data_IF_825353324567
#
_entry.id   IF_825353324567
#
_cell.length_a   1.000
_cell.length_b   1.000
_cell.length_c   1.000
_cell.angle_alpha   90.00
_cell.angle_beta   90.00
_cell.angle_gamma   90.00
#
_symmetry.space_group_name_H-M   'P 1'
#
loop_
_entity.id
_entity.type
_entity.pdbx_description
1 polymer ?
#
# COMPACT_ATOMS: atom_id res chain seq x y z
N UNK A 1 -7.24 -7.12 -20.04
CA UNK A 1 -8.56 -6.06 -19.87
C UNK A 1 -7.97 -4.96 -19.38
N UNK A 2 -8.00 -4.02 -19.74
CA UNK A 2 -6.98 -2.71 -18.90
C UNK A 2 -8.00 -2.30 -18.00
N UNK A 3 -7.96 -1.92 -16.73
CA UNK A 3 -9.24 -1.43 -15.82
C UNK A 3 -8.15 0.16 -15.56
N UNK A 4 -8.81 0.98 -16.55
CA UNK A 4 -8.02 2.32 -15.86
C UNK A 4 -8.62 3.16 -14.98
N UNK A 5 -7.55 3.03 -14.12
CA UNK A 5 -7.47 3.94 -12.81
C UNK A 5 -7.82 5.14 -12.60
N UNK A 6 -9.57 5.56 -13.17
CA UNK A 6 -9.88 6.96 -12.97
C UNK A 6 -9.76 7.00 -11.66
N UNK A 7 -8.84 8.39 -11.28
CA UNK A 7 -8.27 9.47 -10.16
C UNK A 7 -9.52 9.95 -10.35
N UNK A 8 -10.41 10.12 -9.55
CA UNK A 8 -11.79 10.87 -9.31
C UNK A 8 -11.27 12.14 -8.65
N UNK A 9 -10.47 12.37 -8.03
CA UNK A 9 -10.31 13.75 -7.34
C UNK A 9 -10.16 15.48 -7.52
N UNK A 10 -10.04 15.42 -8.83
CA UNK A 10 -9.94 16.83 -9.53
C UNK A 10 -10.48 17.15 -10.38
N UNK A 11 -12.15 16.72 -10.34
CA UNK A 11 -12.57 17.28 -11.76
C UNK A 11 -13.37 18.44 -11.60
N UNK A 12 -13.96 19.50 -12.44
CA UNK A 12 -14.61 20.44 -12.66
C UNK A 12 -16.01 20.11 -12.58
N UNK A 13 -17.08 20.73 -12.52
CA UNK A 13 -18.65 20.68 -12.79
C UNK A 13 -18.84 20.38 -13.94
N UNK A 14 -17.76 20.12 -14.78
CA UNK A 14 -18.36 19.70 -16.31
C UNK A 14 -17.55 18.75 -16.63
N UNK A 15 -16.87 18.18 -15.40
CA UNK A 15 -16.23 16.74 -15.90
C UNK A 15 -14.50 16.99 -15.82
N UNK A 16 -14.23 18.15 -16.15
CA UNK A 16 -12.36 18.54 -16.71
C UNK A 16 -11.87 17.81 -15.27
N UNK A 17 -10.70 17.65 -16.20
CA UNK A 17 -9.35 17.35 -14.78
C UNK A 17 -9.10 19.43 -14.19
N UNK A 18 -9.29 19.10 -13.48
CA UNK A 18 -8.72 20.73 -12.86
C UNK A 18 -7.27 20.49 -13.03
N UNK A 19 -6.60 21.16 -13.82
CA UNK A 19 -5.40 21.54 -13.99
C UNK A 19 -5.13 21.81 -12.85
N UNK A 20 -4.11 21.51 -11.80
CA UNK A 20 -3.55 22.03 -10.25
C UNK A 20 -3.40 23.71 -11.25
N UNK A 21 -3.33 24.98 -10.96
CA UNK A 21 -2.48 26.58 -11.10
C UNK A 21 -0.92 25.87 -10.84
N UNK A 22 -0.42 25.97 -12.03
CA UNK A 22 1.15 26.42 -11.81
C UNK A 22 1.14 27.55 -11.40
N UNK A 23 1.91 27.27 -10.37
CA UNK A 23 2.72 28.30 -10.06
C UNK A 23 3.66 29.32 -10.75
N UNK A 24 3.64 30.47 -10.88
CA UNK A 24 4.66 31.76 -11.67
C UNK A 24 5.39 31.16 -10.97
N UNK A 25 6.51 31.53 -11.64
CA UNK A 25 8.49 31.52 -11.21
C UNK A 25 8.51 32.79 -9.82
N UNK A 26 7.63 33.91 -9.86
CA UNK A 26 7.41 34.60 -8.58
C UNK A 26 7.14 34.09 -7.44
N UNK A 27 6.12 33.31 -7.78
CA UNK A 27 5.25 32.45 -6.95
C UNK A 27 6.37 31.67 -6.08
N UNK A 28 6.81 30.99 -7.11
CA UNK A 28 8.47 29.58 -6.66
C UNK A 28 8.96 30.39 -5.64
N UNK A 29 9.65 30.88 -6.69
CA UNK A 29 10.59 32.25 -5.87
C UNK A 29 10.16 32.97 -4.41
N UNK A 30 8.91 33.00 -4.42
CA UNK A 30 8.78 34.06 -3.36
C UNK A 30 8.54 32.79 -2.02
N UNK A 31 8.16 31.32 -2.34
CA UNK A 31 7.98 30.27 -1.37
C UNK A 31 9.89 30.23 -0.95
N UNK A 32 9.98 30.04 -2.16
CA UNK A 32 11.29 29.61 -1.61
C UNK A 32 12.09 30.36 -0.64
N UNK A 33 11.71 32.00 -0.26
CA UNK A 33 12.10 32.88 0.15
C UNK A 33 11.82 32.52 1.25
N UNK A 34 10.28 32.32 1.42
CA UNK A 34 9.95 32.16 2.74
C UNK A 34 10.21 30.86 3.40
N UNK A 35 10.83 29.64 2.67
CA UNK A 35 11.03 28.55 3.69
C UNK A 35 12.69 28.62 3.55
N UNK A 36 13.61 29.54 2.96
CA UNK A 36 14.71 29.39 2.90
C UNK A 36 15.34 29.90 4.26
N UNK A 37 14.28 30.57 5.28
CA UNK A 37 14.59 30.87 6.47
C UNK A 37 14.58 32.05 7.00
N UNK A 38 13.58 32.06 7.96
CA UNK A 38 13.81 33.24 9.55
C UNK A 38 14.49 32.04 10.16
N UNK A 39 15.90 31.68 10.57
CA UNK A 39 16.29 31.54 11.65
C UNK A 39 15.92 31.96 12.96
N UNK A 40 14.87 30.72 13.72
CA UNK A 40 13.89 31.28 14.54
C UNK A 40 15.26 31.95 15.46
N UNK A 41 14.86 32.98 16.00
CA UNK A 41 15.58 33.42 17.25
C UNK A 41 15.72 33.12 18.52
N UNK A 42 16.87 33.46 19.11
CA UNK A 42 17.47 32.43 20.19
C UNK A 42 16.76 32.51 21.40
N UNK A 43 15.81 33.28 21.48
CA UNK A 43 14.77 33.28 22.06
C UNK A 43 13.36 32.23 22.37
N UNK A 44 13.51 32.40 20.43
CA UNK A 44 12.37 31.64 20.00
C UNK A 44 12.69 29.94 19.95
N UNK A 45 13.81 29.53 19.84
CA UNK A 45 14.64 28.05 20.23
C UNK A 45 14.42 28.01 21.69
N UNK A 46 14.81 29.01 22.41
CA UNK A 46 14.62 28.68 23.93
C UNK A 46 13.48 28.07 24.89
N UNK A 47 12.35 29.41 23.82
CA UNK A 47 11.00 28.34 24.66
C UNK A 47 10.60 27.46 23.85
N UNK A 48 10.71 26.73 22.89
CA UNK A 48 10.53 26.03 22.25
C UNK A 48 11.38 24.54 23.25
N UNK A 49 12.30 24.66 23.18
CA UNK A 49 12.81 24.01 24.23
C UNK A 49 12.59 23.68 25.69
N UNK A 50 12.80 24.76 26.20
CA UNK A 50 11.62 25.03 27.58
C UNK A 50 10.29 24.31 27.23
N UNK A 51 9.29 24.35 26.46
CA UNK A 51 8.39 23.36 26.43
C UNK A 51 8.09 22.15 25.91
N UNK A 52 9.09 21.78 25.14
CA UNK A 52 9.49 20.60 25.23
C UNK A 52 10.17 19.35 26.20
N UNK A 53 10.97 19.98 27.50
CA UNK A 53 11.09 19.94 28.16
C UNK A 53 10.49 19.14 29.04
N UNK A 54 10.87 17.49 29.47
CA UNK A 54 9.80 16.89 30.25
C UNK A 54 8.73 16.53 29.47
N UNK A 55 8.64 16.23 27.92
CA UNK A 55 7.49 16.10 26.90
C UNK A 55 7.90 14.53 26.55
N UNK A 56 7.28 13.48 27.24
CA UNK A 56 7.27 12.25 27.40
C UNK A 56 6.65 11.71 26.73
N UNK A 57 5.86 12.64 25.89
CA UNK A 57 4.27 12.04 24.98
C UNK A 57 5.35 11.34 23.88
N UNK A 58 5.95 11.50 23.48
CA UNK A 58 7.06 11.19 22.21
C UNK A 58 7.67 10.34 22.20
N UNK A 59 7.70 9.00 23.78
CA UNK A 59 8.80 8.57 24.31
C UNK A 59 8.00 7.41 24.02
N UNK A 60 6.65 6.94 23.91
CA UNK A 60 6.40 5.94 23.42
C UNK A 60 5.99 5.11 24.62
N UNK A 61 4.58 5.38 24.86
CA UNK A 61 4.77 4.19 26.16
C UNK A 61 4.39 2.34 26.00
N UNK A 62 5.52 1.75 26.30
CA UNK A 62 5.50 0.06 26.47
C UNK A 62 4.20 0.26 26.96
N UNK A 63 3.11 -1.09 25.86
CA UNK A 63 1.82 -1.35 26.04
C UNK A 63 2.10 -2.55 27.02
N UNK A 64 1.41 -3.15 28.39
CA UNK A 64 1.45 -3.88 28.73
C UNK A 64 1.34 -5.20 28.02
N UNK A 65 1.68 -6.54 28.61
CA UNK A 65 0.75 -7.95 27.88
C UNK A 65 -0.58 -7.85 27.75
N UNK A 66 -1.35 -7.61 28.44
CA UNK A 66 -2.70 -7.25 28.58
C UNK A 66 -3.25 -6.60 27.87
N UNK A 67 -2.65 -5.24 27.66
CA UNK A 67 -2.86 -4.51 26.33
C UNK A 67 -2.66 -4.78 25.37
N UNK A 68 -1.51 -5.47 24.72
CA UNK A 68 -0.59 -5.99 23.59
C UNK A 68 -1.73 -7.67 22.94
N UNK A 69 -2.31 -7.88 23.92
CA UNK A 69 -3.13 -9.28 23.77
C UNK A 69 -4.61 -8.81 23.30
N UNK A 70 -5.02 -8.11 24.09
CA UNK A 70 -6.48 -7.00 23.51
C UNK A 70 -6.36 -6.83 22.66
N UNK A 71 -5.63 -5.88 22.25
CA UNK A 71 -5.39 -5.05 20.87
C UNK A 71 -4.77 -6.45 19.14
N UNK A 72 -4.13 -7.40 19.50
CA UNK A 72 -4.36 -8.75 19.08
C UNK A 72 -5.57 -9.28 18.52
N UNK A 73 -6.42 -9.42 19.86
CA UNK A 73 -7.57 -10.23 19.77
C UNK A 73 -8.45 -9.49 18.60
N UNK A 74 -8.73 -7.60 19.13
CA UNK A 74 -9.55 -6.66 18.80
C UNK A 74 -9.40 -6.85 17.08
N UNK A 75 -7.88 -7.02 16.87
CA UNK A 75 -7.34 -6.95 15.37
C UNK A 75 -7.61 -8.14 14.30
N UNK A 76 -7.71 -9.37 15.29
CA UNK A 76 -8.33 -10.16 14.21
C UNK A 76 -9.78 -11.02 13.76
N UNK A 77 -10.49 -9.99 15.04
CA UNK A 77 -12.04 -9.74 15.41
C UNK A 77 -12.39 -8.80 13.73
N UNK A 78 -11.60 -7.70 13.83
CA UNK A 78 -11.44 -6.68 12.70
C UNK A 78 -11.62 -7.32 11.89
N UNK A 79 -10.46 -8.16 11.14
CA UNK A 79 -10.27 -8.86 9.95
C UNK A 79 -11.30 -9.90 10.07
N UNK A 80 -11.78 -10.42 10.60
CA UNK A 80 -12.91 -11.65 10.39
C UNK A 80 -14.40 -11.16 10.28
N UNK A 81 -14.15 -9.93 11.00
CA UNK A 81 -16.13 -9.04 11.08
C UNK A 81 -15.53 -7.96 10.07
N UNK A 82 -14.82 -7.69 8.86
CA UNK A 82 -15.10 -6.61 8.13
C UNK A 82 -15.82 -7.13 6.96
N UNK A 83 -16.76 -6.71 6.37
CA UNK A 83 -17.49 -7.02 5.32
C UNK A 83 -16.78 -6.79 3.70
N UNK A 84 -16.21 -6.61 3.78
CA UNK A 84 -14.95 -6.24 2.94
C UNK A 84 -13.77 -6.08 3.19
N UNK A 85 -12.97 -7.06 3.82
CA UNK A 85 -11.93 -7.78 4.15
C UNK A 85 -10.69 -7.64 3.03
N UNK A 86 -11.38 -8.33 1.73
CA UNK A 86 -10.57 -8.36 0.40
C UNK A 86 -10.49 -7.42 -0.36
N UNK A 87 -11.05 -6.59 -0.48
CA UNK A 87 -11.44 -5.21 -1.01
C UNK A 87 -10.29 -4.21 -0.27
N UNK A 88 -10.25 -4.39 1.24
CA UNK A 88 -9.37 -3.71 2.36
C UNK A 88 -7.98 -4.20 1.49
N UNK A 89 -7.67 -5.24 1.64
CA UNK A 89 -6.21 -5.96 1.47
C UNK A 89 -5.53 -5.52 -0.09
N UNK A 90 -6.81 -5.70 -1.07
CA UNK A 90 -6.46 -4.78 -2.77
C UNK A 90 -6.03 -4.11 -2.53
N UNK A 91 -6.86 -3.03 -2.11
CA UNK A 91 -6.60 -1.79 -1.74
C UNK A 91 -4.99 -1.06 -0.99
N UNK A 92 -4.51 -1.84 0.11
CA UNK A 92 -3.34 -2.01 0.54
C UNK A 92 -2.06 -1.90 -0.42
N UNK A 93 -2.56 -3.83 -1.20
CA UNK A 93 -1.59 -4.32 -2.21
C UNK A 93 -1.25 -2.91 -3.19
N UNK A 94 -2.46 -2.46 -4.00
CA UNK A 94 -2.80 -1.82 -4.93
C UNK A 94 -1.96 -0.32 -4.83
N UNK A 95 -2.03 -0.08 -3.49
CA UNK A 95 -1.00 1.24 -3.16
C UNK A 95 0.48 1.08 -2.90
N UNK A 96 0.93 0.30 -2.27
CA UNK A 96 1.71 -0.10 -2.63
C UNK A 96 2.94 -0.08 -3.90
N UNK A 97 2.10 0.01 -5.24
CA UNK A 97 2.54 -0.37 -6.49
C UNK A 97 3.17 -1.81 -6.70
N UNK A 98 3.05 -2.20 -6.54
CA UNK A 98 3.54 -3.83 -6.91
C UNK A 98 3.69 -3.62 -8.63
N UNK A 99 4.56 -4.35 -8.52
CA UNK A 99 4.87 -4.70 -10.10
C UNK A 99 5.30 -6.57 -9.96
N UNK A 100 5.33 -6.98 -11.17
CA UNK A 100 5.20 -8.44 -11.29
C UNK A 100 6.70 -8.43 -10.94
N UNK A 101 7.73 -9.30 -10.86
CA UNK A 101 9.30 -9.78 -10.53
C UNK A 101 9.55 -10.55 -11.56
N UNK A 102 11.04 -10.88 -11.83
CA UNK A 102 11.66 -11.26 -13.06
C UNK A 102 10.91 -12.45 -13.09
N UNK A 103 10.93 -13.40 -11.76
CA UNK A 103 10.54 -14.87 -11.81
C UNK A 103 8.93 -15.20 -12.02
N UNK A 104 7.85 -14.23 -11.61
CA UNK A 104 6.40 -13.72 -12.15
C UNK A 104 5.98 -14.01 -13.74
N UNK A 105 7.20 -13.12 -14.39
CA UNK A 105 7.21 -13.28 -15.79
C UNK A 105 7.87 -13.97 -16.51
N UNK A 106 8.39 -14.85 -15.63
CA UNK A 106 9.42 -15.73 -16.19
C UNK A 106 7.89 -16.95 -16.31
N UNK A 107 7.19 -17.05 -15.09
CA UNK A 107 6.24 -18.22 -15.07
C UNK A 107 5.22 -18.23 -15.84
N UNK A 108 4.31 -15.98 -16.15
CA UNK A 108 3.26 -15.60 -17.13
C UNK A 108 4.15 -16.17 -18.34
N UNK A 109 5.34 -16.39 -18.54
CA UNK A 109 5.84 -16.82 -20.20
C UNK A 109 5.62 -18.36 -20.13
N UNK A 110 5.78 -19.39 -19.30
CA UNK A 110 5.91 -20.91 -19.66
C UNK A 110 4.42 -20.73 -19.49
N UNK A 111 3.69 -19.99 -18.49
CA UNK A 111 2.17 -20.79 -18.85
C UNK A 111 1.10 -20.23 -19.89
N UNK A 112 2.11 -19.17 -21.03
CA UNK A 112 1.46 -18.98 -22.19
C UNK A 112 1.83 -19.55 -23.28
N UNK A 113 3.15 -20.72 -22.84
CA UNK A 113 3.55 -21.57 -24.09
C UNK A 113 2.98 -22.88 -23.89
N UNK A 114 2.59 -23.10 -22.63
CA UNK A 114 1.45 -24.69 -22.76
C UNK A 114 -0.21 -24.40 -22.80
N UNK A 115 -0.56 -22.90 -22.58
CA UNK A 115 -1.48 -22.33 -22.19
C UNK A 115 -2.32 -21.06 -22.90
N UNK A 116 -2.05 -20.51 -24.13
CA UNK A 116 -1.93 -19.72 -24.52
C UNK A 116 -3.21 -18.54 -23.73
N UNK A 117 -2.88 -17.51 -23.38
CA UNK A 117 -4.42 -16.32 -22.83
C UNK A 117 -5.25 -17.37 -21.82
N UNK A 118 -4.67 -18.53 -21.11
CA UNK A 118 -5.45 -18.67 -20.07
C UNK A 118 -5.28 -18.12 -18.72
N UNK A 119 -4.22 -17.53 -18.71
CA UNK A 119 -3.47 -17.08 -17.47
C UNK A 119 -3.28 -15.77 -17.53
N UNK A 120 -3.88 -14.80 -16.44
CA UNK A 120 -3.34 -13.48 -16.19
C UNK A 120 -2.80 -13.53 -14.73
N UNK A 121 -1.80 -12.33 -14.68
CA UNK A 121 -1.36 -12.07 -13.74
C UNK A 121 -2.09 -10.82 -12.49
N UNK A 122 -2.39 -11.20 -11.49
CA UNK A 122 -3.15 -10.58 -10.20
C UNK A 122 -2.17 -10.66 -9.26
N UNK A 123 -1.22 -10.67 -9.00
CA UNK A 123 -0.15 -10.52 -7.74
C UNK A 123 -0.04 -8.60 -7.49
N UNK A 124 -0.75 -7.74 -7.78
CA UNK A 124 -1.04 -6.53 -7.76
C UNK A 124 -2.11 -6.49 -6.95
N UNK A 125 -3.05 -7.32 -6.29
CA UNK A 125 -4.01 -7.44 -5.76
C UNK A 125 -5.36 -7.17 -6.13
N UNK A 126 -5.27 -7.33 -7.66
CA UNK A 126 -6.63 -6.85 -8.78
C UNK A 126 -7.68 -8.87 -7.72
N UNK A 127 -7.20 -9.35 -7.57
CA UNK A 127 -7.96 -10.55 -7.06
C UNK A 127 -7.48 -10.61 -5.51
N UNK A 128 -8.52 -10.69 -4.64
CA UNK A 128 -8.00 -11.43 -3.32
C UNK A 128 -9.37 -12.96 -2.98
N UNK A 129 -8.52 -13.78 -2.97
CA UNK A 129 -9.19 -15.27 -2.37
C UNK A 129 -9.19 -15.31 -0.96
N UNK A 130 -10.13 -15.36 -0.12
CA UNK A 130 -10.16 -15.30 1.77
C UNK A 130 -9.29 -14.26 2.25
N UNK A 131 -8.71 -13.76 1.72
CA UNK A 131 -7.88 -12.70 2.14
C UNK A 131 -6.42 -12.92 1.67
N UNK A 132 -6.36 -13.62 0.75
CA UNK A 132 -4.83 -13.78 -0.24
C UNK A 132 -4.71 -13.64 -1.32
N UNK A 133 -4.12 -13.48 -1.97
CA UNK A 133 -3.42 -12.64 -3.20
C UNK A 133 -2.81 -13.91 -4.27
N UNK A 134 -2.86 -14.49 -4.77
CA UNK A 134 -2.12 -15.18 -5.72
C UNK A 134 -1.45 -14.62 -6.60
N UNK A 135 -0.16 -15.15 -7.00
CA UNK A 135 0.27 -14.49 -8.71
C UNK A 135 -0.27 -14.57 -9.53
N UNK A 136 -0.70 -15.46 -9.86
CA UNK A 136 -1.90 -15.74 -11.29
C UNK A 136 -3.04 -16.36 -10.83
N UNK A 137 -3.86 -15.91 -11.72
CA UNK A 137 -5.22 -16.50 -11.71
C UNK A 137 -5.60 -17.04 -13.51
N UNK A 138 -6.21 -18.23 -13.18
CA UNK A 138 -6.98 -18.58 -15.01
C UNK A 138 -7.83 -18.04 -14.88
N UNK A 139 -8.35 -17.45 -16.23
CA UNK A 139 -9.02 -16.74 -16.96
C UNK A 139 -10.00 -17.21 -18.02
N UNK A 140 -9.58 -18.52 -18.01
CA UNK A 140 -10.76 -19.73 -18.77
C UNK A 140 -12.52 -20.36 -18.09
N UNK A 141 -12.41 -19.97 -16.94
CA UNK A 141 -13.38 -20.36 -16.17
C UNK A 141 -13.54 -21.57 -15.17
N UNK A 142 -11.80 -22.27 -15.10
CA UNK A 142 -11.82 -22.91 -14.02
C UNK A 142 -11.87 -23.16 -12.65
N UNK A 143 -11.55 -21.80 -12.39
CA UNK A 143 -11.42 -21.36 -11.31
C UNK A 143 -10.05 -21.67 -10.46
N UNK A 144 -8.72 -21.41 -10.86
CA UNK A 144 -7.54 -22.21 -10.88
C UNK A 144 -6.85 -21.00 -10.55
N UNK A 145 -6.12 -20.99 -9.61
CA UNK A 145 -4.76 -20.18 -9.04
C UNK A 145 -3.68 -20.56 -9.36
N UNK A 146 -2.05 -19.93 -9.38
CA UNK A 146 -1.08 -20.50 -9.54
C UNK A 146 0.16 -19.40 -8.21
N UNK A 147 0.54 -19.89 -7.53
CA UNK A 147 1.55 -19.13 -6.84
C UNK A 147 3.18 -19.12 -6.94
N UNK A 148 3.94 -18.59 -6.86
CA UNK A 148 5.45 -18.73 -7.20
C UNK A 148 6.11 -18.83 -6.08
N UNK A 149 6.61 -19.72 -5.20
CA UNK A 149 7.32 -20.16 -4.25
C UNK A 149 8.91 -19.59 -4.27
N UNK A 150 9.79 -19.34 -3.91
CA UNK A 150 11.31 -18.92 -3.96
C UNK A 150 11.75 -19.65 -2.55
N UNK A 151 12.37 -20.54 -2.55
CA UNK A 151 13.00 -20.73 -1.19
C UNK A 151 13.50 -20.60 -0.66
N UNK A 152 13.94 -19.33 -0.61
CA UNK A 152 14.69 -18.07 0.33
C UNK A 152 13.95 -17.31 1.09
N UNK A 153 12.84 -17.32 0.41
CA UNK A 153 11.71 -16.53 1.40
C UNK A 153 10.52 -17.40 2.28
N UNK A 154 10.37 -19.15 2.06
CA UNK A 154 9.92 -20.06 2.30
C UNK A 154 10.34 -21.09 3.15
N UNK A 155 11.84 -20.70 3.20
CA UNK A 155 12.61 -22.49 4.06
C UNK A 155 11.52 -22.37 5.37
N UNK A 156 11.19 -23.78 5.21
CA UNK A 156 11.05 -24.76 5.98
C UNK A 156 9.10 -24.18 6.10
N UNK A 157 8.31 -23.98 5.58
CA UNK A 157 7.03 -24.18 5.72
C UNK A 157 6.43 -24.46 4.75
N UNK A 158 5.29 -25.77 4.76
CA UNK A 158 4.60 -26.59 4.03
C UNK A 158 3.50 -25.71 2.91
N UNK A 159 4.05 -25.90 2.16
CA UNK A 159 3.07 -24.94 0.66
C UNK A 159 1.53 -25.77 1.20
N UNK A 160 1.40 -26.40 1.74
CA UNK A 160 -0.42 -26.97 1.54
C UNK A 160 -0.51 -26.54 3.26
N UNK A 161 0.37 -25.74 3.67
CA UNK A 161 -0.39 -25.39 5.40
C UNK A 161 -1.04 -23.74 4.99
N UNK A 162 -0.87 -22.95 3.83
CA UNK A 162 -0.96 -22.07 3.49
C UNK A 162 -2.50 -21.39 3.35
#
# INVERSE_FOLDING_TARGET
>A
MYIKRINMKNRNSKGQFIKGHKHTEEALEKNRIWHIGNRRSEETKEKIRLATLGNTSHLGYNHSPEAIEKMRKKRKEYWETTPNRDKHIGKIIASSHVKPNNCELELLRLFNEVAPNEWDYVGDGQFILAGKNPDLMNINGKKQVAELFGDFYHRGEDTQER
#
